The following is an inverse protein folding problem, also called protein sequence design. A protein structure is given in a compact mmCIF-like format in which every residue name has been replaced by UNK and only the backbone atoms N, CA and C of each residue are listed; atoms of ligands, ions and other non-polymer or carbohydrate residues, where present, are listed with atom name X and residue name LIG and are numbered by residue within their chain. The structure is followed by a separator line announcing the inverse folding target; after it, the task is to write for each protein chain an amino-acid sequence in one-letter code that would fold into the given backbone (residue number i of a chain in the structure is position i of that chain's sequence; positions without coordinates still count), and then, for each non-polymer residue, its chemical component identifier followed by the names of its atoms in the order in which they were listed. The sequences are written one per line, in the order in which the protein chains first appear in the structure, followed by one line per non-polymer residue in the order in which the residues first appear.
data_IF_843269642746
#
_entry.id   IF_843269642746
#
_cell.length_a   1.000
_cell.length_b   1.000
_cell.length_c   1.000
_cell.angle_alpha   90.00
_cell.angle_beta   90.00
_cell.angle_gamma   90.00
#
_symmetry.space_group_name_H-M   'P 1'
#
loop_
_entity.id
_entity.type
_entity.pdbx_description
1 polymer ?
#
# COMPACT_ATOMS: atom_id res chain seq x y z
N UNK A 1 1.46 -11.11 -2.29
CA UNK A 1 1.99 -12.78 -1.91
C UNK A 1 2.26 -13.03 -3.06
N UNK A 2 3.55 -13.41 -3.57
CA UNK A 2 4.04 -13.90 -4.94
C UNK A 2 3.26 -15.47 -5.13
N UNK A 3 2.38 -15.49 -6.01
CA UNK A 3 2.29 -17.33 -5.95
C UNK A 3 3.49 -18.05 -6.84
N UNK A 4 4.06 -18.31 -6.23
CA UNK A 4 5.14 -18.91 -6.98
C UNK A 4 5.20 -20.83 -6.99
N UNK A 5 5.08 -20.38 -8.72
CA UNK A 5 4.96 -21.67 -9.84
C UNK A 5 5.55 -22.50 -9.01
N UNK A 6 4.83 -23.65 -8.48
CA UNK A 6 5.81 -24.73 -7.88
C UNK A 6 6.47 -25.41 -9.57
N UNK A 7 7.53 -25.57 -9.66
CA UNK A 7 8.23 -26.24 -10.44
C UNK A 7 7.87 -27.38 -10.89
N UNK A 8 7.56 -27.46 -12.08
CA UNK A 8 7.32 -28.92 -12.69
C UNK A 8 8.33 -29.83 -12.74
N UNK A 9 8.64 -30.84 -12.00
CA UNK A 9 10.04 -31.63 -12.01
C UNK A 9 10.16 -32.33 -13.26
N UNK A 10 11.64 -31.56 -13.86
CA UNK A 10 12.77 -32.02 -14.53
C UNK A 10 12.36 -31.96 -16.20
N UNK A 11 12.09 -31.38 -16.36
CA UNK A 11 12.00 -30.99 -18.19
C UNK A 11 12.34 -29.00 -18.60
N UNK A 12 13.15 -28.78 -19.29
CA UNK A 12 13.14 -27.75 -19.84
C UNK A 12 11.38 -27.23 -19.99
N UNK A 13 10.99 -26.03 -19.27
CA UNK A 13 9.60 -25.58 -19.18
C UNK A 13 9.45 -24.03 -20.33
N UNK A 14 8.81 -24.73 -21.24
CA UNK A 14 8.54 -23.37 -22.55
C UNK A 14 7.41 -22.39 -21.56
N UNK A 15 7.58 -21.65 -21.59
CA UNK A 15 6.02 -20.81 -21.56
C UNK A 15 5.10 -20.16 -22.44
N UNK A 16 4.11 -19.74 -22.77
CA UNK A 16 3.46 -19.44 -23.08
C UNK A 16 2.34 -18.20 -22.96
N UNK A 17 2.28 -16.69 -23.52
CA UNK A 17 1.97 -15.92 -22.90
C UNK A 17 0.78 -15.61 -23.59
N UNK A 18 -0.75 -15.31 -22.90
CA UNK A 18 -1.42 -14.65 -23.56
C UNK A 18 -1.83 -13.87 -23.11
N UNK A 19 -1.48 -12.52 -24.06
CA UNK A 19 -1.73 -10.83 -23.83
C UNK A 19 -2.33 -10.08 -23.41
N UNK A 20 -2.82 -9.56 -22.30
CA UNK A 20 -4.43 -8.96 -22.49
C UNK A 20 -3.96 -7.53 -23.66
N UNK A 21 -5.47 -7.37 -24.35
CA UNK A 21 -6.05 -6.37 -25.05
C UNK A 21 -5.74 -5.02 -24.63
N UNK A 22 -5.47 -4.28 -24.87
CA UNK A 22 -5.49 -2.66 -24.03
C UNK A 22 -6.27 -1.97 -25.20
N UNK A 23 -6.55 -2.66 -25.99
CA UNK A 23 -6.93 -1.53 -27.13
C UNK A 23 -8.80 -1.69 -26.65
N UNK A 24 -9.37 -2.02 -25.37
CA UNK A 24 -10.48 -2.28 -24.83
C UNK A 24 -10.40 -1.87 -23.40
N UNK A 25 -10.03 -0.34 -23.18
CA UNK A 25 -9.94 0.37 -22.22
C UNK A 25 -11.04 0.08 -21.02
N UNK A 26 -12.23 -0.03 -21.56
CA UNK A 26 -12.95 -0.12 -20.65
C UNK A 26 -13.23 -1.60 -19.81
N UNK A 27 -12.57 -2.80 -20.67
CA UNK A 27 -12.70 -4.24 -19.75
C UNK A 27 -11.49 -4.62 -19.38
N UNK A 28 -11.48 -5.77 -19.28
CA UNK A 28 -10.28 -7.10 -19.40
C UNK A 28 -10.99 -8.14 -20.23
N UNK A 29 -9.81 -8.17 -21.18
CA UNK A 29 -10.10 -8.63 -22.47
C UNK A 29 -8.41 -8.84 -22.03
N UNK A 30 -8.37 -10.59 -23.26
CA UNK A 30 -7.03 -11.11 -23.67
C UNK A 30 -7.48 -11.43 -25.34
N UNK A 31 -6.25 -11.29 -25.52
CA UNK A 31 -5.61 -11.70 -27.20
C UNK A 31 -5.69 -13.09 -27.31
N UNK A 32 -6.67 -14.03 -27.64
CA UNK A 32 -6.47 -15.02 -27.27
C UNK A 32 -6.33 -15.28 -29.35
N UNK A 33 -5.79 -16.40 -30.04
CA UNK A 33 -5.78 -16.70 -30.96
C UNK A 33 -6.70 -17.22 -31.68
N UNK A 34 -7.08 -16.76 -33.23
CA UNK A 34 -8.53 -17.47 -33.78
C UNK A 34 -8.23 -18.65 -33.91
N UNK A 35 -7.44 -19.34 -34.53
CA UNK A 35 -7.18 -20.73 -34.86
C UNK A 35 -6.11 -21.50 -33.86
N UNK A 36 -6.33 -22.72 -33.77
CA UNK A 36 -5.52 -23.65 -32.67
C UNK A 36 -4.13 -23.84 -33.40
N UNK A 37 -4.43 -23.57 -34.92
CA UNK A 37 -2.38 -23.61 -35.60
C UNK A 37 -1.87 -22.94 -35.11
N UNK A 38 -2.24 -21.65 -34.33
CA UNK A 38 -1.28 -20.08 -33.90
C UNK A 38 -0.76 -20.53 -32.74
N UNK A 39 -1.74 -21.57 -32.29
CA UNK A 39 -0.42 -22.19 -30.86
C UNK A 39 0.61 -23.23 -30.57
N UNK A 40 1.64 -23.06 -29.71
CA UNK A 40 2.36 -24.36 -29.73
C UNK A 40 2.12 -25.61 -30.27
N UNK A 41 2.58 -26.19 -30.97
CA UNK A 41 2.48 -27.64 -31.11
C UNK A 41 1.88 -28.36 -29.79
N UNK A 42 2.14 -28.26 -29.01
CA UNK A 42 1.82 -28.98 -27.57
C UNK A 42 0.62 -28.62 -27.32
N UNK A 43 0.32 -27.40 -27.25
CA UNK A 43 -1.16 -26.72 -26.73
C UNK A 43 -1.84 -26.81 -27.46
N UNK A 44 -2.15 -27.13 -28.72
CA UNK A 44 -2.80 -27.12 -30.06
C UNK A 44 -4.06 -28.23 -29.26
N UNK A 45 -4.12 -29.23 -28.66
CA UNK A 45 -5.30 -30.09 -28.16
C UNK A 45 -6.11 -29.76 -27.68
N UNK A 46 -5.62 -28.45 -26.63
CA UNK A 46 -5.94 -28.26 -25.48
C UNK A 46 -6.51 -26.19 -25.82
N UNK A 47 -6.70 -26.12 -27.37
CA UNK A 47 -7.45 -25.29 -27.54
C UNK A 47 -8.58 -24.53 -27.07
N UNK A 48 -9.51 -25.34 -27.02
CA UNK A 48 -10.78 -24.95 -26.64
C UNK A 48 -10.80 -25.07 -25.17
N UNK A 49 -10.18 -25.52 -24.02
CA UNK A 49 -10.09 -25.31 -22.70
C UNK A 49 -9.41 -24.10 -22.42
N UNK A 50 -7.88 -23.85 -23.14
CA UNK A 50 -6.93 -22.70 -23.19
C UNK A 50 -8.54 -21.72 -23.15
N UNK A 51 -8.99 -21.28 -24.59
CA UNK A 51 -10.01 -20.57 -24.58
C UNK A 51 -11.01 -20.30 -23.35
N UNK A 52 -11.43 -21.51 -23.22
CA UNK A 52 -12.44 -20.86 -22.02
C UNK A 52 -12.31 -20.66 -20.98
N UNK A 53 -11.10 -21.04 -20.22
CA UNK A 53 -10.49 -20.61 -19.27
C UNK A 53 -10.42 -18.88 -19.35
N UNK A 54 -9.54 -19.04 -20.71
CA UNK A 54 -9.29 -17.40 -20.80
C UNK A 54 -10.78 -16.57 -20.75
N UNK A 55 -11.34 -16.42 -21.55
CA UNK A 55 -13.54 -16.20 -21.35
C UNK A 55 -13.83 -15.97 -19.82
N UNK A 56 -13.74 -17.00 -19.00
CA UNK A 56 -14.08 -17.10 -17.93
C UNK A 56 -13.24 -16.09 -17.21
N UNK A 57 -12.05 -16.32 -16.86
CA UNK A 57 -10.99 -15.20 -16.53
C UNK A 57 -11.20 -13.71 -16.36
N UNK A 58 -11.64 -13.28 -17.69
CA UNK A 58 -12.45 -12.48 -18.27
C UNK A 58 -13.66 -12.07 -17.74
N UNK A 59 -14.17 -12.54 -17.26
CA UNK A 59 -15.67 -12.89 -17.01
C UNK A 59 -15.71 -12.33 -15.27
N UNK A 60 -14.58 -12.90 -14.72
CA UNK A 60 -14.32 -12.94 -12.95
C UNK A 60 -13.68 -11.69 -12.61
N UNK A 61 -12.74 -11.27 -13.91
CA UNK A 61 -12.21 -10.16 -13.69
C UNK A 61 -13.20 -8.70 -13.91
N UNK A 62 -13.85 -9.07 -14.53
CA UNK A 62 -14.64 -7.78 -15.40
C UNK A 62 -15.96 -7.68 -14.31
N UNK A 63 -16.22 -8.59 -13.49
CA UNK A 63 -17.03 -8.65 -12.38
C UNK A 63 -16.70 -8.21 -11.07
N UNK A 64 -15.13 -8.27 -11.02
CA UNK A 64 -14.31 -7.56 -10.33
C UNK A 64 -14.27 -5.94 -10.29
N UNK A 65 -14.02 -5.74 -11.33
CA UNK A 65 -14.08 -4.10 -12.18
C UNK A 65 -14.95 -3.44 -12.04
N UNK A 66 -16.36 -4.02 -11.76
CA UNK A 66 -18.08 -3.70 -11.54
C UNK A 66 -18.19 -3.01 -10.84
N UNK A 67 -17.56 -1.84 -10.22
CA UNK A 67 -18.06 -0.84 -9.03
C UNK A 67 -19.71 -1.07 -8.89
N UNK A 68 -19.90 -1.46 -8.20
CA UNK A 68 -21.57 -1.23 -7.20
C UNK A 68 -21.25 -0.68 -6.14
N UNK A 69 -22.70 0.13 -6.13
CA UNK A 69 -22.55 0.83 -4.83
C UNK A 69 -21.97 0.45 -3.80
N UNK A 70 -22.03 -0.69 -3.57
CA UNK A 70 -21.70 -1.31 -2.06
C UNK A 70 -20.19 -1.55 -2.16
N UNK A 71 -19.13 -1.49 -3.00
CA UNK A 71 -17.57 -1.98 -3.03
C UNK A 71 -17.78 -0.06 -3.30
N UNK A 72 -18.04 1.07 -3.48
CA UNK A 72 -17.76 2.03 -3.20
C UNK A 72 -17.97 2.31 -1.99
N UNK A 73 -19.73 2.06 -1.11
CA UNK A 73 -19.55 2.23 0.37
C UNK A 73 -18.42 1.59 1.16
N UNK A 74 -18.07 0.30 0.71
CA UNK A 74 -17.19 -0.37 1.47
C UNK A 74 -15.92 0.31 1.58
N UNK A 75 -14.92 0.96 0.28
CA UNK A 75 -13.94 1.97 0.05
C UNK A 75 -14.38 2.96 1.06
N UNK A 76 -15.45 3.94 1.29
CA UNK A 76 -15.59 4.79 1.81
C UNK A 76 -15.82 4.77 3.66
N UNK A 77 -16.13 3.72 4.01
CA UNK A 77 -16.38 2.93 5.25
C UNK A 77 -14.55 2.95 5.84
N UNK A 78 -14.03 2.13 4.80
CA UNK A 78 -12.77 1.75 5.03
C UNK A 78 -11.63 3.35 5.39
N UNK A 79 -11.92 3.80 4.43
CA UNK A 79 -11.36 5.30 4.66
C UNK A 79 -11.29 6.37 6.11
N UNK A 80 -13.09 6.32 6.25
CA UNK A 80 -13.51 6.75 7.56
C UNK A 80 -12.82 6.40 8.77
N UNK A 81 -13.27 5.13 8.68
CA UNK A 81 -12.69 4.15 9.79
C UNK A 81 -11.34 4.41 10.28
N UNK A 82 -10.30 4.38 8.98
CA UNK A 82 -9.35 5.04 9.52
C UNK A 82 -8.65 6.21 9.79
N UNK A 83 -9.54 6.94 9.19
CA UNK A 83 -9.44 8.55 9.92
C UNK A 83 -9.76 8.76 11.34
N UNK A 84 -11.09 7.59 11.88
CA UNK A 84 -11.48 7.87 13.40
C UNK A 84 -10.52 7.11 14.05
N UNK A 85 -9.67 6.17 13.73
CA UNK A 85 -8.81 5.40 14.33
C UNK A 85 -7.84 6.08 14.81
N UNK A 86 -7.17 7.45 13.76
CA UNK A 86 -6.08 8.26 13.94
C UNK A 86 -6.66 9.28 15.21
N UNK A 87 -7.98 9.77 15.26
CA UNK A 87 -8.60 10.55 16.04
C UNK A 87 -8.63 9.58 17.39
N UNK A 88 -9.35 8.72 17.29
CA UNK A 88 -9.57 8.17 18.63
C UNK A 88 -7.61 7.68 19.19
N UNK A 89 -7.16 7.38 18.40
CA UNK A 89 -5.68 6.31 19.10
C UNK A 89 -4.77 7.61 19.15
N UNK A 90 -3.88 7.94 20.46
CA UNK A 90 -2.95 8.61 19.74
C UNK A 90 -1.45 8.18 19.59
N UNK A 91 -1.07 8.83 18.57
CA UNK A 91 -0.45 8.66 17.48
C UNK A 91 1.04 8.22 18.05
N UNK A 92 1.87 7.39 17.67
CA UNK A 92 3.54 7.17 18.54
C UNK A 92 4.21 8.52 18.41
N UNK A 93 3.76 9.18 17.38
CA UNK A 93 4.31 10.36 17.44
C UNK A 93 4.12 11.11 18.85
N UNK A 94 2.66 11.61 18.82
CA UNK A 94 2.19 12.35 19.61
C UNK A 94 2.91 12.09 21.22
N UNK A 95 2.89 10.33 21.66
CA UNK A 95 3.17 10.36 22.61
C UNK A 95 4.75 10.63 23.15
N UNK A 96 5.57 10.39 22.21
CA UNK A 96 7.24 10.59 22.18
C UNK A 96 7.34 12.15 22.00
N UNK A 97 6.60 13.27 21.30
CA UNK A 97 6.66 14.14 21.81
C UNK A 97 6.11 14.39 23.32
N UNK A 98 5.40 13.82 23.88
CA UNK A 98 4.98 14.35 25.37
C UNK A 98 5.82 14.34 25.88
N UNK A 99 6.68 13.02 26.09
CA UNK A 99 7.34 12.29 26.65
C UNK A 99 8.56 13.34 26.67
N UNK A 100 8.98 14.00 25.25
CA UNK A 100 10.22 15.03 25.60
C UNK A 100 9.82 15.96 26.00
N UNK A 101 8.24 16.87 25.72
CA UNK A 101 7.64 18.01 26.95
C UNK A 101 8.15 17.72 28.13
N UNK A 102 7.80 16.67 28.82
CA UNK A 102 7.81 16.16 30.43
C UNK A 102 9.52 15.96 30.80
N UNK A 103 9.91 15.74 30.01
CA UNK A 103 11.42 15.65 30.30
C UNK A 103 12.36 17.24 30.26
N UNK A 104 11.53 18.37 29.51
CA UNK A 104 12.32 19.39 29.43
C UNK A 104 12.07 20.18 30.20
N UNK A 105 10.88 19.99 30.74
CA UNK A 105 10.12 20.77 32.05
C UNK A 105 10.83 20.21 33.39
N UNK A 106 11.04 18.96 32.96
CA UNK A 106 11.52 18.47 34.66
C UNK A 106 12.76 19.05 34.34
N UNK A 107 13.69 19.26 33.60
CA UNK A 107 15.41 19.74 32.97
C UNK A 107 15.21 21.06 33.38
N UNK A 108 14.22 22.11 33.59
CA UNK A 108 14.13 23.49 33.11
C UNK A 108 13.91 23.50 34.65
N UNK A 109 13.37 23.02 35.58
CA UNK A 109 12.87 23.40 37.10
C UNK A 109 13.91 22.61 38.21
N UNK A 110 14.35 21.58 37.69
CA UNK A 110 15.72 21.02 38.49
C UNK A 110 16.89 21.41 38.31
N UNK A 111 17.20 21.03 37.01
CA UNK A 111 18.94 21.52 36.78
C UNK A 111 18.90 23.21 36.03
N UNK A 112 18.37 24.01 35.29
CA UNK A 112 18.30 25.25 34.47
C UNK A 112 18.10 26.39 35.54
N UNK A 113 16.61 26.29 36.73
CA UNK A 113 16.12 26.95 36.67
C UNK A 113 17.54 28.04 37.86
N UNK A 114 18.24 27.56 38.27
CA UNK A 114 18.76 28.06 39.37
C UNK A 114 20.51 29.17 38.58
N UNK A 115 20.37 28.60 37.36
CA UNK A 115 21.10 29.47 36.36
C UNK A 115 20.88 30.22 35.20
N UNK A 116 19.65 30.68 35.25
CA UNK A 116 18.59 31.22 34.77
C UNK A 116 18.65 31.05 33.59
N UNK A 117 19.19 29.73 32.77
CA UNK A 117 18.87 29.14 31.73
C UNK A 117 16.97 28.18 31.79
N UNK A 118 16.84 28.40 30.27
CA UNK A 118 15.69 27.85 29.92
C UNK A 118 15.80 27.39 28.73
N UNK A 119 15.55 25.92 28.12
CA UNK A 119 15.13 25.49 27.16
C UNK A 119 13.59 25.65 26.68
N UNK A 120 13.42 25.91 25.37
CA UNK A 120 12.18 25.76 24.48
C UNK A 120 12.30 24.29 24.17
N UNK A 121 10.67 24.35 24.25
CA UNK A 121 10.37 22.95 23.22
C UNK A 121 10.62 23.23 21.56
N UNK A 122 10.92 21.86 20.89
CA UNK A 122 12.19 22.26 19.43
C UNK A 122 10.29 22.07 18.94
N UNK A 123 9.56 21.71 19.27
CA UNK A 123 8.39 21.60 18.50
C UNK A 123 7.56 22.60 18.36
N UNK A 124 7.80 23.52 19.01
CA UNK A 124 7.61 25.03 18.68
C UNK A 124 8.39 25.58 17.71
N UNK A 125 9.46 25.08 16.81
CA UNK A 125 10.18 25.76 16.22
C UNK A 125 9.94 24.91 14.63
N UNK A 126 8.82 23.64 14.71
CA UNK A 126 8.95 22.91 14.06
C UNK A 126 10.19 22.14 13.92
N UNK A 127 10.93 21.18 15.35
CA UNK A 127 11.93 20.70 15.14
C UNK A 127 13.16 20.67 14.32
N UNK A 128 13.25 22.37 14.15
CA UNK A 128 14.45 22.97 13.05
C UNK A 128 15.91 23.26 14.27
N UNK A 129 15.50 23.70 15.35
CA UNK A 129 16.25 24.02 16.36
C UNK A 129 15.78 23.65 17.76
N UNK A 130 17.16 23.69 18.91
CA UNK A 130 16.60 23.55 20.43
C UNK A 130 16.81 25.20 20.47
N UNK A 131 15.56 25.68 20.81
CA UNK A 131 16.10 26.82 21.77
C UNK A 131 16.71 27.07 23.08
N UNK A 132 17.97 27.61 23.34
CA UNK A 132 18.37 27.74 25.11
C UNK A 132 18.84 29.23 25.50
N UNK A 133 17.73 29.99 25.89
CA UNK A 133 17.97 30.83 26.87
C UNK A 133 18.55 31.06 27.97
N UNK A 134 19.47 32.19 27.67
CA UNK A 134 20.71 32.23 28.99
C UNK A 134 20.72 34.06 29.50
N UNK A 135 21.23 33.96 30.37
CA UNK A 135 21.20 35.49 30.85
C UNK A 135 22.20 36.08 30.02
N UNK A 136 22.50 37.63 29.55
CA UNK A 136 23.57 38.32 29.07
C UNK A 136 24.07 38.59 30.14
N UNK A 137 25.79 38.45 30.08
CA UNK A 137 26.35 38.88 30.68
C UNK A 137 26.78 40.93 30.87
#
# INVERSE_FOLDING_TARGET
MAHELHPLDGSQTEKYFILRDYSINDKIAFTFPNSASELPVPLRSYYTQLKDITTQMETIYSSAEAASTATYCQGCIACLTGYILLWCINTQYEKYQHEAEVLLEKENISTFKGSQIHIRNPCNNGLRCIEVIYPKC
#
